data_IF_931738093817
#
_entry.id   IF_931738093817
#
_cell.length_a   1.000
_cell.length_b   1.000
_cell.length_c   1.000
_cell.angle_alpha   90.00
_cell.angle_beta   90.00
_cell.angle_gamma   90.00
#
_symmetry.space_group_name_H-M   'P 1'
#
loop_
_entity.id
_entity.type
_entity.pdbx_description
1 polymer ?
#
# COMPACT_ATOMS: atom_id res chain seq x y z
N UNK A 1 13.02 29.61 -6.25
CA UNK A 1 14.46 28.94 -6.13
C UNK A 1 13.25 27.41 -5.29
N UNK A 2 13.66 26.42 -5.80
CA UNK A 2 12.94 25.45 -5.36
C UNK A 2 13.88 24.92 -4.24
N UNK A 3 13.17 23.83 -2.96
CA UNK A 3 13.52 23.27 -2.54
C UNK A 3 15.00 22.57 -2.92
N UNK A 4 16.00 22.48 -2.60
CA UNK A 4 17.02 21.63 -2.42
C UNK A 4 17.44 20.68 -1.63
N UNK A 5 17.01 19.44 -2.11
CA UNK A 5 16.80 18.08 -1.71
C UNK A 5 18.33 17.55 -2.52
N UNK A 6 19.04 17.47 -1.48
CA UNK A 6 20.77 16.51 -2.24
C UNK A 6 20.62 16.65 -3.33
N UNK A 7 21.53 17.04 -3.63
CA UNK A 7 22.03 17.78 -5.30
C UNK A 7 21.88 17.33 -6.23
N UNK A 8 20.66 16.58 -6.19
CA UNK A 8 19.70 16.65 -7.54
C UNK A 8 19.06 17.53 -8.10
N UNK A 9 19.27 18.48 -9.04
CA UNK A 9 18.08 19.34 -9.39
C UNK A 9 16.86 18.99 -10.21
N UNK A 10 15.94 17.91 -9.61
CA UNK A 10 15.05 17.31 -9.79
C UNK A 10 14.04 18.33 -9.72
N UNK A 11 13.41 18.89 -11.14
CA UNK A 11 11.78 20.11 -11.03
C UNK A 11 11.02 19.25 -10.66
N UNK A 12 10.41 19.11 -9.61
CA UNK A 12 9.12 18.36 -8.97
C UNK A 12 8.24 18.90 -9.86
N UNK A 13 7.48 18.80 -10.10
CA UNK A 13 5.96 19.11 -10.67
C UNK A 13 4.93 19.20 -10.23
N UNK A 14 4.89 19.21 -8.88
CA UNK A 14 4.19 20.03 -7.86
C UNK A 14 5.00 20.22 -6.11
N UNK A 15 4.14 21.08 -5.75
CA UNK A 15 4.49 22.05 -4.36
C UNK A 15 4.04 20.76 -3.36
N UNK A 16 4.66 20.88 -1.87
CA UNK A 16 4.39 20.61 -1.17
C UNK A 16 2.81 20.87 -0.73
N UNK A 17 2.31 22.30 -0.82
CA UNK A 17 1.39 22.64 -1.04
C UNK A 17 0.36 22.12 -1.98
N UNK A 18 0.59 21.76 -3.21
CA UNK A 18 -0.64 21.40 -3.97
C UNK A 18 -0.44 19.44 -3.54
N UNK A 19 0.27 18.94 -2.95
CA UNK A 19 0.14 17.19 -2.49
C UNK A 19 -0.85 17.97 -1.23
N UNK A 20 -1.02 18.40 -0.39
CA UNK A 20 -2.03 19.12 0.97
C UNK A 20 -3.00 19.40 0.52
N UNK A 21 -2.99 20.20 -0.69
CA UNK A 21 -4.43 21.19 -1.33
C UNK A 21 -5.22 19.50 -2.17
N UNK A 22 -4.60 18.61 -2.63
CA UNK A 22 -5.22 17.48 -3.40
C UNK A 22 -5.84 16.28 -2.14
N UNK A 23 -5.13 15.96 -0.99
CA UNK A 23 -5.78 15.50 0.02
C UNK A 23 -6.96 15.63 0.45
N UNK A 24 -7.23 17.21 0.49
CA UNK A 24 -8.92 17.83 0.86
C UNK A 24 -10.08 17.19 0.14
N UNK A 25 -9.56 16.52 -1.21
CA UNK A 25 -10.27 16.21 -2.39
C UNK A 25 -10.62 14.53 -2.32
N UNK A 26 -10.01 13.84 -1.05
CA UNK A 26 -10.08 13.09 -1.44
C UNK A 26 -11.41 12.15 -0.10
N UNK A 27 -12.10 11.44 -0.94
CA UNK A 27 -13.33 10.59 -0.12
C UNK A 27 -12.29 9.73 0.57
N UNK A 28 -12.42 9.43 1.61
CA UNK A 28 -12.10 8.10 2.48
C UNK A 28 -13.47 6.98 2.29
N UNK A 29 -12.79 5.70 1.98
CA UNK A 29 -13.73 4.45 1.58
C UNK A 29 -13.30 3.38 1.99
N UNK A 30 -13.90 2.14 2.29
CA UNK A 30 -13.76 1.03 3.66
C UNK A 30 -13.65 -0.05 2.34
N UNK A 31 -12.91 -0.87 3.15
CA UNK A 31 -12.82 -2.21 2.05
C UNK A 31 -14.09 -2.85 2.37
N UNK A 32 -14.50 -3.30 1.38
CA UNK A 32 -16.09 -3.71 0.91
C UNK A 32 -17.75 -2.52 0.59
N UNK A 33 -17.27 -1.70 0.77
CA UNK A 33 -17.80 -0.34 1.01
C UNK A 33 -18.33 -0.32 -0.82
N UNK A 34 -19.32 -0.52 -0.70
CA UNK A 34 -19.64 -0.08 -2.42
C UNK A 34 -20.86 1.29 -2.51
N UNK A 35 -19.69 2.00 -3.41
CA UNK A 35 -19.78 3.70 -3.43
C UNK A 35 -20.66 3.70 -4.99
N UNK A 36 -21.65 4.48 -5.14
CA UNK A 36 -22.68 4.89 -5.92
C UNK A 36 -22.18 5.83 -6.84
N UNK A 37 -21.74 6.06 -7.90
CA UNK A 37 -21.51 7.41 -8.50
C UNK A 37 -22.30 7.37 -9.84
N UNK A 38 -23.80 7.66 -9.96
CA UNK A 38 -24.77 7.56 -11.12
C UNK A 38 -24.96 6.31 -11.30
N UNK A 39 -24.65 5.47 -12.81
CA UNK A 39 -24.51 4.15 -13.34
C UNK A 39 -23.48 3.54 -13.11
N UNK A 40 -22.20 4.16 -12.36
CA UNK A 40 -20.99 3.67 -11.91
C UNK A 40 -21.24 3.16 -10.77
N UNK A 41 -20.95 1.30 -9.95
CA UNK A 41 -21.10 1.24 -8.72
C UNK A 41 -19.52 0.76 -8.26
N UNK A 42 -18.73 1.01 -7.65
CA UNK A 42 -17.01 0.97 -7.35
C UNK A 42 -17.26 0.22 -5.55
N UNK A 43 -16.39 -0.81 -5.66
CA UNK A 43 -16.40 -1.67 -4.86
C UNK A 43 -14.85 -2.17 -3.97
N UNK A 44 -14.24 -1.55 -3.70
CA UNK A 44 -12.69 -2.02 -2.92
C UNK A 44 -12.57 -3.20 -2.07
N UNK A 45 -11.86 -4.23 -2.49
CA UNK A 45 -11.16 -5.07 -1.24
C UNK A 45 -9.84 -4.98 -1.39
N UNK A 46 -8.91 -6.08 0.01
CA UNK A 46 -7.24 -5.26 0.13
C UNK A 46 -6.75 -6.55 -0.84
N UNK A 47 -5.80 -6.12 -1.09
CA UNK A 47 -4.90 -6.81 -2.53
C UNK A 47 -4.07 -7.10 -1.64
N UNK A 48 -3.50 -6.63 -0.61
CA UNK A 48 -2.76 -7.23 0.58
C UNK A 48 -1.11 -7.59 0.46
N UNK A 49 -0.71 -6.25 -0.56
CA UNK A 49 0.66 -6.27 -0.64
C UNK A 49 1.26 -5.01 0.61
N UNK A 50 0.19 -4.00 0.26
CA UNK A 50 0.31 -3.51 1.50
C UNK A 50 -0.69 -2.41 1.83
N UNK A 51 -0.58 -1.93 3.49
CA UNK A 51 -1.32 -1.39 4.14
C UNK A 51 -3.05 -0.62 3.03
N UNK A 52 -3.64 -0.84 3.51
CA UNK A 52 -4.54 -0.15 2.09
C UNK A 52 -4.32 0.20 0.83
N UNK A 53 -3.57 -1.01 0.18
CA UNK A 53 -4.02 -1.44 -0.94
C UNK A 53 -4.69 -2.15 -1.58
N UNK A 54 -5.44 -1.86 -2.76
CA UNK A 54 -6.93 -2.21 -2.81
C UNK A 54 -6.97 -2.59 -4.57
N UNK A 55 -7.76 -3.82 -4.34
CA UNK A 55 -8.27 -4.25 -5.36
C UNK A 55 -9.49 -4.06 -5.95
N UNK A 56 -9.92 -2.94 -6.98
CA UNK A 56 -11.32 -2.64 -7.56
C UNK A 56 -11.91 -3.59 -7.95
N UNK A 57 -13.17 -3.80 -8.21
CA UNK A 57 -14.30 -3.88 -8.83
C UNK A 57 -15.12 -2.78 -9.31
N UNK A 58 -15.18 -2.34 -10.52
CA UNK A 58 -16.19 -1.34 -11.18
C UNK A 58 -17.23 -1.85 -11.76
N UNK A 59 -18.38 -1.77 -11.60
CA UNK A 59 -19.61 -1.89 -12.63
C UNK A 59 -20.30 -0.84 -13.24
N UNK A 60 -20.35 -1.20 -14.38
CA UNK A 60 -21.18 0.22 -15.43
C UNK A 60 -22.31 -0.66 -16.13
N UNK A 61 -23.53 -0.23 -15.81
CA UNK A 61 -24.74 -1.00 -16.19
C UNK A 61 -24.59 -2.44 -15.95
N UNK A 62 -24.53 -3.36 -16.62
CA UNK A 62 -24.59 -4.62 -16.58
C UNK A 62 -22.87 -5.93 -16.37
N UNK A 63 -22.05 -4.43 -16.50
CA UNK A 63 -21.10 -4.72 -17.04
C UNK A 63 -19.77 -4.56 -15.94
N UNK A 64 -18.91 -5.46 -15.36
CA UNK A 64 -18.28 -5.67 -14.19
C UNK A 64 -16.83 -5.94 -14.66
N UNK A 65 -15.93 -4.67 -13.91
CA UNK A 65 -14.52 -4.55 -14.71
C UNK A 65 -13.66 -4.80 -13.32
N UNK A 66 -12.77 -6.12 -13.02
CA UNK A 66 -11.98 -6.31 -11.88
C UNK A 66 -10.21 -4.87 -12.55
N UNK A 67 -9.66 -4.22 -11.12
CA UNK A 67 -8.83 -3.54 -11.34
C UNK A 67 -7.63 -4.41 -10.50
N UNK A 68 -6.66 -4.62 -11.05
CA UNK A 68 -5.56 -5.33 -10.19
C UNK A 68 -4.65 -4.54 -10.38
N UNK A 69 -3.90 -3.95 -9.15
CA UNK A 69 -2.58 -3.16 -9.59
C UNK A 69 -1.41 -4.41 -9.02
N UNK A 70 -0.98 -4.23 -7.86
CA UNK A 70 -0.06 -5.55 -7.36
C UNK A 70 -1.27 -6.65 -6.44
N UNK A 71 -0.85 -7.36 -6.37
CA UNK A 71 -1.73 -8.45 -5.58
C UNK A 71 -0.54 -9.28 -4.70
N UNK A 72 -0.75 -9.97 -3.38
CA UNK A 72 -0.20 -10.74 -2.57
C UNK A 72 -1.57 -11.62 -1.90
N UNK A 73 -0.77 -13.09 -2.03
CA UNK A 73 -1.70 -14.19 -1.98
C UNK A 73 -0.80 -14.85 -0.27
N UNK A 74 0.30 -13.84 0.05
CA UNK A 74 1.29 -14.50 1.45
C UNK A 74 -0.05 -14.26 2.37
N UNK A 75 0.01 -15.31 3.55
CA UNK A 75 -0.17 -15.29 4.75
C UNK A 75 0.84 -13.98 5.56
N UNK A 76 0.42 -13.12 6.47
CA UNK A 76 0.77 -12.34 6.81
C UNK A 76 0.74 -10.71 7.24
N UNK A 77 1.29 -9.62 7.37
CA UNK A 77 0.51 -8.64 7.36
C UNK A 77 1.19 -7.05 6.46
N UNK A 78 0.20 -7.13 5.24
CA UNK A 78 -0.88 -6.66 5.22
C UNK A 78 -1.47 -8.37 5.26
N UNK A 79 -3.35 -8.65 5.19
CA UNK A 79 -3.52 -9.86 5.36
C UNK A 79 -3.50 -10.06 3.74
N UNK A 80 -3.38 -11.17 3.76
CA UNK A 80 -3.69 -11.97 2.30
C UNK A 80 -4.94 -11.16 1.59
N UNK A 81 -4.64 -10.97 0.20
CA UNK A 81 -5.94 -10.35 -0.62
C UNK A 81 -7.01 -11.02 -0.51
N UNK A 82 -8.42 -9.99 -0.22
CA UNK A 82 -9.62 -10.76 -0.92
C UNK A 82 -10.03 -10.42 -2.25
N UNK A 83 -10.32 -11.64 -2.55
CA UNK A 83 -10.86 -11.80 -4.34
C UNK A 83 -12.53 -11.87 -4.01
N UNK A 84 -13.21 -11.48 -3.30
CA UNK A 84 -14.23 -11.95 -2.76
C UNK A 84 -15.10 -11.20 -4.19
N UNK A 85 -16.25 -11.55 -5.04
CA UNK A 85 -16.60 -10.98 -6.46
C UNK A 85 -15.50 -10.86 -7.26
N UNK A 86 -14.74 -11.32 -7.49
CA UNK A 86 -13.53 -10.92 -8.71
C UNK A 86 -14.19 -12.50 -9.91
N UNK A 87 -14.74 -13.49 -8.97
CA UNK A 87 -15.10 -14.75 -9.56
C UNK A 87 -16.16 -14.63 -10.55
N UNK A 88 -17.14 -13.48 -10.52
CA UNK A 88 -18.16 -13.06 -11.33
C UNK A 88 -18.32 -11.60 -11.64
N UNK A 89 -16.66 -11.61 -12.60
CA UNK A 89 -16.90 -10.21 -13.18
C UNK A 89 -16.51 -10.78 -14.96
N UNK A 90 -16.91 -9.44 -15.89
CA UNK A 90 -16.47 -9.96 -17.03
C UNK A 90 -15.63 -10.19 -17.34
N UNK A 91 -14.47 -8.96 -17.06
CA UNK A 91 -13.29 -9.08 -17.41
C UNK A 91 -11.92 -8.65 -16.34
N UNK A 92 -10.59 -8.72 -16.31
CA UNK A 92 -9.83 -8.36 -15.32
C UNK A 92 -8.83 -7.30 -15.84
N UNK A 93 -8.19 -6.51 -15.55
CA UNK A 93 -7.06 -5.15 -15.96
C UNK A 93 -6.58 -5.42 -15.02
N UNK A 94 -5.29 -6.25 -15.11
CA UNK A 94 -3.96 -6.15 -14.10
C UNK A 94 -2.71 -5.26 -14.52
N UNK A 95 -2.06 -4.76 -14.01
CA UNK A 95 -0.93 -4.14 -14.00
C UNK A 95 0.41 -5.32 -12.86
N UNK A 96 -0.02 -6.11 -12.24
CA UNK A 96 0.54 -6.86 -11.40
C UNK A 96 1.93 -7.53 -12.14
N UNK A 97 3.15 -7.04 -11.84
CA UNK A 97 4.66 -7.97 -11.91
C UNK A 97 4.67 -8.98 -11.44
N UNK A 98 5.35 -10.19 -12.34
CA UNK A 98 5.03 -11.00 -11.60
C UNK A 98 6.74 -12.00 -11.74
N UNK A 99 7.42 -10.85 -11.93
CA UNK A 99 8.75 -11.22 -12.12
C UNK A 99 9.73 -11.43 -10.64
N UNK A 100 10.30 -12.80 -10.55
CA UNK A 100 10.50 -12.91 -9.07
C UNK A 100 11.49 -12.19 -8.75
N UNK A 101 11.16 -11.64 -7.75
CA UNK A 101 12.05 -10.50 -6.86
C UNK A 101 13.39 -10.97 -6.41
N UNK A 102 14.30 -10.48 -7.40
CA UNK A 102 16.13 -10.49 -7.48
C UNK A 102 15.80 -9.11 -6.08
N UNK A 103 17.17 -9.89 -5.35
CA UNK A 103 16.63 -9.11 -3.84
C UNK A 103 17.19 -7.98 -3.54
N UNK A 104 17.94 -7.12 -4.48
CA UNK A 104 18.53 -5.52 -3.93
C UNK A 104 17.96 -4.13 -4.78
N UNK A 105 17.10 -4.29 -5.61
CA UNK A 105 16.63 -3.10 -6.17
C UNK A 105 15.17 -2.55 -4.81
N UNK A 106 14.80 -3.82 -4.17
CA UNK A 106 13.20 -2.98 -3.55
C UNK A 106 13.59 -2.91 -1.84
N UNK A 107 15.29 -2.50 -1.59
CA UNK A 107 15.02 -2.01 -0.25
C UNK A 107 14.24 -0.54 -0.01
N UNK A 108 14.78 0.05 -0.63
CA UNK A 108 14.10 1.71 -0.52
C UNK A 108 12.90 1.44 -0.99
N UNK A 109 12.03 0.84 -1.70
CA UNK A 109 10.41 1.01 -2.07
C UNK A 109 9.79 0.16 -0.78
N UNK A 110 10.93 -1.02 -0.67
CA UNK A 110 10.20 -2.15 0.88
C UNK A 110 10.19 -1.37 1.86
N UNK A 111 11.46 -0.53 2.28
CA UNK A 111 11.04 -0.18 3.45
C UNK A 111 9.89 1.11 3.81
N UNK A 112 9.25 1.58 2.36
CA UNK A 112 8.35 2.23 2.67
C UNK A 112 6.99 1.61 2.78
N UNK A 113 7.02 0.16 2.14
CA UNK A 113 5.74 -0.59 1.70
C UNK A 113 5.81 -1.75 2.80
N UNK A 114 6.77 -2.41 3.37
CA UNK A 114 6.49 -3.43 3.93
C UNK A 114 7.65 -3.63 5.52
N UNK A 115 8.03 -1.92 5.69
CA UNK A 115 8.49 -1.79 6.55
C UNK A 115 8.42 -2.73 8.00
N UNK A 116 6.99 -2.78 8.31
CA UNK A 116 6.44 -3.34 9.02
C UNK A 116 6.90 -4.90 9.10
N UNK A 117 6.65 -6.13 8.18
CA UNK A 117 7.00 -7.29 8.41
C UNK A 117 8.58 -7.04 8.46
N UNK A 118 9.07 -6.53 7.65
CA UNK A 118 11.17 -6.30 7.85
C UNK A 118 11.52 -5.88 9.64
N UNK A 119 10.53 -5.20 10.16
CA UNK A 119 10.70 -4.92 11.48
C UNK A 119 10.40 -6.30 12.72
N UNK A 120 9.41 -6.30 12.16
CA UNK A 120 8.98 -8.04 12.58
C UNK A 120 9.93 -9.37 12.72
N UNK A 121 10.16 -9.85 11.53
CA UNK A 121 10.98 -10.64 11.30
C UNK A 121 12.26 -10.47 11.78
N UNK A 122 13.02 -8.87 11.70
CA UNK A 122 14.55 -8.67 12.29
C UNK A 122 14.25 -8.50 13.98
N UNK A 123 13.10 -8.58 14.66
CA UNK A 123 12.80 -8.86 16.21
C UNK A 123 13.07 -9.57 16.56
N UNK A 124 11.90 -10.45 15.69
CA UNK A 124 11.85 -11.89 16.45
C UNK A 124 13.23 -12.89 15.95
N UNK A 125 14.25 -12.32 14.79
CA UNK A 125 15.54 -12.92 14.47
C UNK A 125 16.46 -12.88 15.32
N UNK A 126 16.22 -11.10 16.17
CA UNK A 126 16.99 -10.37 17.33
C UNK A 126 16.68 -11.72 18.55
N UNK A 127 15.77 -11.34 19.06
CA UNK A 127 15.07 -12.44 19.98
C UNK A 127 15.36 -14.11 20.30
N UNK A 128 15.13 -14.27 18.84
CA UNK A 128 15.32 -16.31 19.03
C UNK A 128 16.63 -16.05 19.16
N UNK A 129 17.87 -15.28 18.40
CA UNK A 129 18.88 -15.15 18.77
C UNK A 129 19.88 -14.81 20.45
N UNK A 130 19.08 -14.73 21.24
CA UNK A 130 19.37 -13.91 22.50
C UNK A 130 19.83 -12.30 22.21
N UNK A 131 19.73 -11.62 21.28
CA UNK A 131 20.22 -10.29 21.28
C UNK A 131 19.29 -9.18 21.34
N UNK A 132 18.11 -9.69 22.14
CA UNK A 132 16.65 -9.01 22.87
C UNK A 132 17.25 -7.72 23.17
N UNK A 133 18.49 -7.44 23.46
CA UNK A 133 18.74 -5.69 23.84
C UNK A 133 19.38 -4.89 22.77
N UNK A 134 19.24 -5.47 21.90
CA UNK A 134 19.81 -4.96 20.30
C UNK A 134 18.74 -4.11 19.99
N UNK A 135 19.07 -2.58 19.68
CA UNK A 135 18.32 -1.48 19.87
C UNK A 135 18.88 -1.00 18.10
N UNK A 136 17.01 -1.80 17.61
CA UNK A 136 16.81 -1.72 16.06
C UNK A 136 16.27 0.16 15.68
N UNK A 137 17.08 1.06 14.82
CA UNK A 137 17.11 1.58 14.49
C UNK A 137 16.62 2.72 12.88
N UNK A 138 15.46 3.01 13.00
CA UNK A 138 14.74 3.63 11.96
C UNK A 138 14.70 4.89 11.35
N UNK A 139 16.19 5.21 10.36
CA UNK A 139 15.90 6.52 9.66
C UNK A 139 15.40 6.80 8.66
N UNK A 140 14.53 7.30 8.94
CA UNK A 140 13.23 8.17 8.01
C UNK A 140 12.77 9.31 8.49
N UNK A 141 12.36 10.54 7.67
CA UNK A 141 12.38 11.36 8.28
C UNK A 141 10.28 11.45 8.53
N UNK A 142 9.62 10.48 8.33
CA UNK A 142 8.89 10.02 8.15
C UNK A 142 8.10 9.02 8.91
N UNK A 143 9.62 8.14 9.10
CA UNK A 143 9.25 6.76 10.14
C UNK A 143 8.26 7.33 11.68
N UNK A 144 8.49 8.37 12.18
CA UNK A 144 7.68 7.93 13.67
C UNK A 144 6.12 8.30 12.90
N UNK A 145 5.52 9.09 12.07
CA UNK A 145 4.15 9.13 11.32
C UNK A 145 3.61 7.81 10.83
N UNK A 146 4.86 7.64 10.33
CA UNK A 146 4.35 6.20 9.21
C UNK A 146 3.69 5.08 10.36
N UNK A 147 4.52 5.06 11.78
CA UNK A 147 4.91 3.94 12.70
C UNK A 147 2.75 4.31 13.20
N UNK A 148 2.47 5.46 13.62
CA UNK A 148 1.50 5.71 13.98
C UNK A 148 0.32 5.40 13.55
N UNK A 149 0.61 5.83 12.10
CA UNK A 149 -1.02 5.62 11.11
C UNK A 149 -0.76 3.77 11.30
N UNK A 150 0.43 3.44 11.13
CA UNK A 150 -0.06 1.86 10.58
C UNK A 150 -0.73 0.71 12.05
N UNK A 151 -0.16 1.95 13.33
CA UNK A 151 -0.96 1.00 14.55
C UNK A 151 -2.47 1.78 15.01
N UNK A 152 -2.77 2.69 14.24
CA UNK A 152 -3.85 3.46 14.27
C UNK A 152 -4.75 1.85 13.14
N UNK A 153 -4.56 2.07 11.84
CA UNK A 153 -4.88 0.94 11.15
C UNK A 153 -4.97 -0.63 11.36
N UNK A 154 -4.53 -0.95 12.41
CA UNK A 154 -4.37 -2.14 12.41
C UNK A 154 -5.43 -3.00 11.89
N UNK A 155 -6.40 -2.65 11.90
CA UNK A 155 -7.46 -3.52 10.93
C UNK A 155 -7.50 -3.79 9.31
N UNK A 156 -6.43 -3.21 8.92
CA UNK A 156 -6.49 -3.13 7.40
C UNK A 156 -4.69 -4.25 7.10
#
# INVERSE_FOLDING_TARGET
>A
MGPKMLGWDVDLPFTETDVHRSFDKITRVRFGEKLHLGNIHVCGQSSGVVLGCTAWIVQVDNFKIGFVGDLSLSEGIPKRADLAGFDALDCVVSTANTTPRKYFHRLAKAINQIWIKILELVDRLLCAGGFDQTAIHMLSAHAKEAFIYANIQGEW
#
